data_IF_490150578698
#
_entry.id   IF_490150578698
#
_cell.length_a   1.000
_cell.length_b   1.000
_cell.length_c   1.000
_cell.angle_alpha   90.00
_cell.angle_beta   90.00
_cell.angle_gamma   90.00
#
_symmetry.space_group_name_H-M   'P 1'
#
loop_
_entity.id
_entity.type
_entity.pdbx_description
1 polymer ?
#
# COMPACT_ATOMS: atom_id res chain seq x y z
N UNK A 1 0.08 11.88 16.00
CA UNK A 1 0.93 10.87 15.91
C UNK A 1 2.30 10.62 15.86
N UNK A 2 2.29 10.61 14.20
CA UNK A 2 3.95 10.76 13.56
C UNK A 2 4.88 11.40 14.02
N UNK A 3 4.74 12.91 14.78
CA UNK A 3 5.15 13.86 15.44
C UNK A 3 5.53 13.09 16.54
N UNK A 4 4.98 12.78 17.60
CA UNK A 4 4.98 12.39 18.47
C UNK A 4 6.06 10.89 18.50
N UNK A 5 5.98 10.14 17.82
CA UNK A 5 7.30 9.01 17.20
C UNK A 5 8.40 9.89 16.99
N UNK A 6 8.54 10.58 16.07
CA UNK A 6 9.95 11.56 15.92
C UNK A 6 10.53 12.21 17.01
N UNK A 7 9.49 12.24 17.71
CA UNK A 7 9.98 13.09 18.80
C UNK A 7 11.07 12.12 20.13
N UNK A 8 10.88 11.27 20.23
CA UNK A 8 11.05 10.05 20.79
C UNK A 8 12.07 9.48 20.32
N UNK A 9 12.25 8.45 19.11
CA UNK A 9 13.03 7.53 18.61
C UNK A 9 13.20 8.15 16.62
N UNK A 10 14.53 7.86 16.44
CA UNK A 10 15.28 8.09 15.51
C UNK A 10 14.27 6.86 14.36
N UNK A 11 13.30 6.97 14.18
CA UNK A 11 12.88 5.65 13.48
C UNK A 11 11.91 5.91 12.17
N UNK A 12 11.88 5.33 10.61
CA UNK A 12 11.04 4.96 9.77
C UNK A 12 9.69 5.52 10.39
N UNK A 13 8.57 6.59 10.19
CA UNK A 13 7.25 5.72 10.29
C UNK A 13 6.42 5.42 9.04
N UNK A 14 6.00 4.45 8.65
CA UNK A 14 5.30 4.06 8.21
C UNK A 14 3.69 4.50 7.88
N UNK A 15 2.46 4.66 7.68
CA UNK A 15 0.99 4.72 7.38
C UNK A 15 0.54 3.23 6.44
N UNK A 16 -0.51 3.13 7.21
CA UNK A 16 -0.89 2.54 6.29
C UNK A 16 -2.04 2.78 4.93
N UNK A 17 -2.32 2.24 3.82
CA UNK A 17 -3.18 3.03 3.18
C UNK A 17 -4.55 2.14 3.21
N UNK A 18 -4.37 1.01 3.65
CA UNK A 18 -5.58 -0.13 4.15
C UNK A 18 -6.37 0.54 4.38
N UNK A 19 -7.73 -0.28 4.12
CA UNK A 19 -8.53 -0.06 5.05
C UNK A 19 -10.07 -0.23 3.93
N UNK A 20 -10.24 -1.58 3.99
CA UNK A 20 -11.52 -2.51 3.29
C UNK A 20 -12.88 -1.27 3.54
N UNK A 21 -13.79 -1.30 2.34
CA UNK A 21 -15.22 -0.32 2.84
C UNK A 21 -14.53 0.97 2.96
N UNK A 22 -13.75 1.78 3.15
CA UNK A 22 -13.35 3.32 2.88
C UNK A 22 -12.83 3.36 1.48
N UNK A 23 -13.45 4.88 1.36
CA UNK A 23 -13.64 5.77 -0.05
C UNK A 23 -11.71 5.72 -0.53
N UNK A 24 -11.72 5.94 -1.66
CA UNK A 24 -9.97 6.27 -1.89
C UNK A 24 -9.39 7.71 -1.28
N UNK A 25 -10.60 8.50 -1.18
CA UNK A 25 -10.18 9.99 -0.59
C UNK A 25 -9.87 9.82 0.92
N UNK A 26 -11.14 8.76 1.58
CA UNK A 26 -10.40 8.51 3.38
C UNK A 26 -8.78 7.72 3.61
N UNK A 27 -9.14 6.69 2.23
CA UNK A 27 -7.74 6.09 2.77
C UNK A 27 -6.30 7.09 1.92
N UNK A 28 -6.50 7.98 1.74
CA UNK A 28 -5.51 9.15 1.22
C UNK A 28 -4.77 9.83 2.21
N UNK A 29 -6.13 10.04 3.02
CA UNK A 29 -5.82 11.35 4.38
C UNK A 29 -4.11 10.13 5.42
N UNK A 30 -4.36 9.05 5.19
CA UNK A 30 -3.40 8.58 6.24
C UNK A 30 -1.79 9.59 4.99
N UNK A 31 -1.49 10.00 4.40
CA UNK A 31 -0.45 10.56 3.76
C UNK A 31 -0.50 11.94 4.49
N UNK A 32 -1.61 12.69 5.10
CA UNK A 32 -1.17 13.67 5.48
C UNK A 32 -0.79 14.13 6.82
N UNK A 33 -0.22 12.97 7.43
CA UNK A 33 0.28 13.11 8.34
C UNK A 33 2.22 12.85 8.10
N UNK A 34 2.29 13.13 7.06
CA UNK A 34 3.23 13.03 6.59
C UNK A 34 4.84 11.81 6.60
N UNK A 35 4.14 10.56 6.54
CA UNK A 35 4.90 9.62 7.00
C UNK A 35 6.06 9.20 6.03
N UNK A 36 7.31 8.72 6.19
CA UNK A 36 8.23 8.62 5.46
C UNK A 36 8.17 7.16 4.17
N UNK A 37 7.27 6.21 4.84
CA UNK A 37 6.58 5.42 3.99
C UNK A 37 5.23 5.30 3.91
N UNK A 38 4.79 4.78 2.83
CA UNK A 38 3.03 4.12 3.32
C UNK A 38 2.87 2.91 2.55
N UNK A 39 1.81 2.20 2.82
CA UNK A 39 2.02 0.78 1.95
C UNK A 39 0.86 0.95 1.00
N UNK A 40 1.28 0.15 0.03
CA UNK A 40 0.67 0.06 -1.36
C UNK A 40 0.18 -0.98 -1.78
N UNK A 41 -0.76 -1.62 -1.63
CA UNK A 41 -1.47 -2.78 -2.55
C UNK A 41 -1.26 -2.65 -3.29
N UNK A 42 -1.18 -3.82 -4.20
CA UNK A 42 -0.28 -4.00 -5.53
C UNK A 42 -1.99 -4.73 -6.61
N UNK A 43 -3.24 -4.98 -5.82
CA UNK A 43 -4.03 -5.89 -6.24
C UNK A 43 -4.88 -6.03 -5.40
N UNK A 44 -6.28 -6.45 -5.90
CA UNK A 44 -7.02 -6.74 -5.14
C UNK A 44 -7.38 -8.36 -4.17
N UNK A 45 -7.66 -8.70 -2.90
CA UNK A 45 -7.10 -9.48 -2.16
C UNK A 45 -8.67 -9.85 -1.99
N UNK A 46 -9.26 -11.13 -1.09
CA UNK A 46 -10.41 -11.35 -0.31
C UNK A 46 -9.49 -12.26 0.88
N UNK A 47 -10.04 -11.48 1.98
CA UNK A 47 -9.05 -12.06 3.30
C UNK A 47 -10.54 -12.82 4.04
N UNK A 48 -9.76 -13.82 4.84
CA UNK A 48 -10.42 -14.94 5.74
C UNK A 48 -10.67 -14.33 7.28
N UNK A 49 -11.24 -13.60 7.70
CA UNK A 49 -11.30 -13.15 9.01
C UNK A 49 -12.85 -13.84 9.89
N UNK A 50 -12.73 -14.49 11.12
CA UNK A 50 -13.81 -15.35 11.84
C UNK A 50 -14.56 -15.74 10.94
N UNK A 51 -14.51 -16.35 10.26
CA UNK A 51 -15.19 -17.03 9.27
C UNK A 51 -15.91 -16.22 7.73
N UNK A 52 -15.50 -15.02 7.75
CA UNK A 52 -16.05 -14.20 7.15
C UNK A 52 -15.09 -14.06 5.76
N UNK A 53 -15.70 -13.59 4.51
CA UNK A 53 -15.06 -13.28 3.63
C UNK A 53 -15.17 -12.01 3.45
N UNK A 54 -13.72 -11.32 3.20
CA UNK A 54 -13.54 -9.86 3.47
C UNK A 54 -12.84 -9.16 2.25
N UNK A 55 -13.42 -8.98 1.48
CA UNK A 55 -13.05 -8.16 -0.36
C UNK A 55 -12.16 -7.15 0.10
N UNK A 56 -10.66 -6.89 -0.23
CA UNK A 56 -9.96 -5.53 -0.13
C UNK A 56 -9.33 -5.18 -1.36
N UNK A 57 -10.22 -4.07 -1.96
CA UNK A 57 -10.69 -3.95 -3.87
C UNK A 57 -9.69 -2.82 -3.53
N UNK A 58 -8.38 -3.22 -4.68
CA UNK A 58 -7.56 -2.00 -4.76
C UNK A 58 -7.56 -2.31 -6.49
N UNK A 59 -8.11 -0.94 -7.15
CA UNK A 59 -8.54 -1.38 -8.65
C UNK A 59 -7.12 -0.58 -9.24
N UNK A 60 -6.45 -0.56 -10.27
CA UNK A 60 -5.66 -0.23 -10.68
C UNK A 60 -5.65 1.44 -10.88
N UNK A 61 -6.43 2.16 -11.48
CA UNK A 61 -6.57 3.66 -11.34
C UNK A 61 -6.83 4.22 -9.93
N UNK A 62 -6.68 2.94 -8.60
CA UNK A 62 -6.34 3.88 -7.30
C UNK A 62 -5.63 3.50 -6.68
N UNK A 63 -4.59 2.48 -7.26
CA UNK A 63 -3.27 2.46 -7.19
C UNK A 63 -2.34 3.02 -8.16
N UNK A 64 -2.75 3.60 -8.91
CA UNK A 64 -2.10 4.99 -9.46
C UNK A 64 -2.09 6.08 -8.98
N UNK A 65 -3.41 6.72 -8.67
CA UNK A 65 -3.59 7.59 -7.39
C UNK A 65 -2.88 7.94 -6.59
N UNK A 66 -2.67 6.47 -5.83
CA UNK A 66 -1.87 6.22 -4.19
C UNK A 66 -0.71 6.77 -4.79
N UNK A 67 -0.06 6.09 -5.89
CA UNK A 67 1.51 6.20 -6.47
C UNK A 67 1.62 7.60 -6.79
N UNK A 68 0.96 8.11 -7.38
CA UNK A 68 1.19 9.32 -7.87
C UNK A 68 1.22 10.91 -6.13
N UNK A 69 0.16 10.20 -5.81
CA UNK A 69 0.11 10.98 -4.86
C UNK A 69 1.48 11.23 -3.52
N UNK A 70 1.79 9.45 -3.19
CA UNK A 70 3.21 9.22 -2.39
C UNK A 70 4.21 9.92 -3.31
N UNK A 71 4.17 9.93 -4.77
CA UNK A 71 5.23 10.53 -4.94
C UNK A 71 5.86 12.09 -5.12
N UNK A 72 4.89 13.04 -5.52
CA UNK A 72 4.10 14.26 -4.94
C UNK A 72 4.92 14.40 -3.83
N UNK A 73 4.39 14.00 -2.87
CA UNK A 73 4.42 13.85 -1.30
C UNK A 73 6.00 13.63 -1.04
N UNK A 74 7.24 13.15 -1.69
CA UNK A 74 7.96 12.63 -1.14
C UNK A 74 8.16 11.19 -0.39
N UNK A 75 7.06 10.74 -0.21
CA UNK A 75 6.71 9.63 0.66
C UNK A 75 6.95 8.52 -0.21
N UNK A 76 7.91 7.09 0.06
CA UNK A 76 7.99 6.33 -0.26
C UNK A 76 6.83 5.08 -0.22
N UNK A 77 6.67 4.17 -1.26
CA UNK A 77 6.00 3.52 -1.17
C UNK A 77 6.28 1.86 -0.88
N UNK A 78 5.71 1.53 0.25
CA UNK A 78 5.73 -0.10 0.06
C UNK A 78 5.01 -0.88 -0.76
N UNK A 79 5.45 -1.79 -2.16
CA UNK A 79 4.45 -2.25 -2.57
C UNK A 79 4.48 -3.91 -2.41
N UNK A 80 2.72 -3.89 -1.49
CA UNK A 80 2.69 -5.61 -0.99
C UNK A 80 1.74 -5.96 -2.24
N UNK A 81 3.02 -6.91 -2.64
CA UNK A 81 2.61 -7.87 -3.35
C UNK A 81 1.97 -9.64 -2.79
N UNK A 82 0.69 -9.94 -2.84
CA UNK A 82 0.45 -10.81 -2.02
C UNK A 82 0.49 -12.16 -3.32
N UNK A 83 0.20 -11.90 -4.51
CA UNK A 83 0.76 -13.01 -5.80
C UNK A 83 1.71 -12.78 -7.31
N UNK A 84 2.02 -13.88 -7.48
CA UNK A 84 2.82 -13.36 -9.07
C UNK A 84 2.16 -12.05 -9.70
N UNK A 85 0.80 -12.23 -10.54
CA UNK A 85 0.14 -11.74 -10.97
C UNK A 85 -0.02 -10.17 -10.93
N UNK A 86 0.54 -9.43 -9.29
CA UNK A 86 0.95 -8.09 -8.97
C UNK A 86 1.78 -7.59 -9.48
N UNK A 87 2.69 -8.65 -9.73
CA UNK A 87 4.02 -7.29 -10.58
C UNK A 87 3.79 -6.96 -11.61
N UNK A 88 2.21 -7.28 -12.50
CA UNK A 88 1.36 -6.42 -13.35
C UNK A 88 1.75 -4.92 -12.89
N UNK A 89 1.23 -4.66 -12.00
CA UNK A 89 0.94 -3.56 -11.50
C UNK A 89 2.00 -2.70 -10.93
N UNK A 90 3.61 -3.70 -10.38
CA UNK A 90 4.33 -2.88 -10.58
C UNK A 90 5.20 -2.23 -11.63
N UNK A 91 5.25 -3.08 -12.61
CA UNK A 91 5.91 -2.96 -13.94
C UNK A 91 4.94 -1.70 -14.55
N UNK A 92 3.16 -1.82 -14.52
CA UNK A 92 2.65 -0.49 -14.96
C UNK A 92 3.07 0.80 -14.11
N UNK A 93 3.25 0.94 -13.22
CA UNK A 93 3.71 2.28 -11.89
C UNK A 93 5.22 2.55 -12.75
N UNK A 94 5.92 1.55 -12.70
CA UNK A 94 7.58 1.85 -13.20
C UNK A 94 7.10 2.74 -14.36
N UNK A 95 6.33 2.12 -15.46
CA UNK A 95 6.53 2.44 -17.02
C UNK A 95 5.85 3.91 -17.08
N UNK A 96 5.12 4.03 -16.01
CA UNK A 96 4.34 5.34 -16.19
C UNK A 96 5.30 6.51 -15.26
N UNK A 97 6.35 6.11 -15.00
CA UNK A 97 7.34 7.08 -13.86
C UNK A 97 6.38 7.49 -12.29
N UNK A 98 5.92 6.47 -12.06
CA UNK A 98 4.76 6.71 -10.82
C UNK A 98 5.97 6.39 -9.58
N UNK A 99 6.75 5.88 -9.82
CA UNK A 99 7.41 5.08 -8.80
C UNK A 99 8.90 6.10 -8.97
N UNK A 100 9.24 6.31 -7.74
CA UNK A 100 11.26 6.69 -7.51
C UNK A 100 11.84 5.39 -7.09
N UNK A 101 13.00 5.55 -7.62
CA UNK A 101 14.15 4.42 -7.02
C UNK A 101 14.69 4.77 -5.70
N UNK A 102 15.61 3.49 -4.81
CA UNK A 102 15.47 2.37 -5.06
C UNK A 102 13.54 2.16 -5.02
N UNK A 103 13.11 0.80 -5.82
CA UNK A 103 11.97 0.38 -5.39
C UNK A 103 11.88 -0.46 -4.56
N UNK A 104 10.64 -0.26 -3.46
CA UNK A 104 10.35 -1.17 -2.41
C UNK A 104 9.36 -2.34 -2.33
N UNK A 105 9.72 -3.67 -2.39
CA UNK A 105 8.47 -4.39 -2.47
C UNK A 105 8.66 -5.33 -1.76
N UNK A 106 7.35 -5.83 -0.51
CA UNK A 106 6.95 -6.73 0.30
C UNK A 106 6.08 -7.46 -0.37
N UNK A 107 6.74 -9.35 -0.06
CA UNK A 107 6.06 -10.04 -0.46
C UNK A 107 4.94 -10.40 0.71
N UNK A 108 4.34 -10.11 1.05
CA UNK A 108 2.78 -10.58 1.90
C UNK A 108 2.71 -12.37 1.96
N UNK A 109 3.40 -12.46 2.48
CA UNK A 109 2.69 -14.53 2.81
C UNK A 109 2.02 -14.84 4.00
N UNK A 110 2.00 -15.63 3.77
CA UNK A 110 0.84 -16.71 5.09
C UNK A 110 -0.47 -16.06 5.41
N UNK A 111 -1.02 -14.71 4.62
CA UNK A 111 -2.17 -13.95 5.32
C UNK A 111 -3.25 -14.80 4.47
N UNK A 112 -4.24 -15.76 5.59
CA UNK A 112 -5.10 -16.29 5.28
C UNK A 112 -6.37 -15.79 4.04
N UNK A 113 -6.52 -16.21 3.00
CA UNK A 113 -7.76 -15.42 2.39
C UNK A 113 -7.20 -15.99 0.44
N UNK A 114 -8.07 -15.90 -0.22
CA UNK A 114 -7.79 -16.10 -1.21
C UNK A 114 -7.00 -15.00 -2.25
N UNK A 115 -6.14 -15.90 -3.06
CA UNK A 115 -4.55 -15.29 -4.07
C UNK A 115 -4.09 -14.98 -3.99
N UNK A 116 -3.91 -15.05 -2.88
CA UNK A 116 -2.34 -14.91 -1.60
C UNK A 116 -1.41 -16.08 -1.74
N UNK A 117 -0.07 -15.80 -1.49
CA UNK A 117 0.90 -16.88 -1.50
C UNK A 117 0.65 -17.52 -0.39
N UNK A 118 1.04 -18.63 -0.24
CA UNK A 118 0.94 -19.36 0.84
C UNK A 118 1.81 -19.51 2.26
#
# INVERSE_FOLDING_TARGET
>A
MNEGIRARCPVVVQNTTGGPGLSLAQRLQCLDAAPEMASLNMGSVVFFHEGRELPFINLRSEIEAFAAAMLERGIKPEMEVYNPSMFGEVDNLIKRGLLSKPYYINFVMGVGGMGGFP
#
